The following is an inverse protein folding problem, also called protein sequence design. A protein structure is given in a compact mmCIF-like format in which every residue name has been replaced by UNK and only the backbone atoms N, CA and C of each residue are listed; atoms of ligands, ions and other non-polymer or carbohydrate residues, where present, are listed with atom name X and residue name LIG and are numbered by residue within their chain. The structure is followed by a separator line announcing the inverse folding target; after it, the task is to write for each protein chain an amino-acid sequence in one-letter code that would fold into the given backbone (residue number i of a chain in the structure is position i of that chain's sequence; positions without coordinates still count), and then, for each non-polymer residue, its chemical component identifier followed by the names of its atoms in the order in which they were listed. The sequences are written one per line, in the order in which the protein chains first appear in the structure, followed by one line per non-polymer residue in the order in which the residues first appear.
data_IF_783750223235
#
_entry.id   IF_783750223235
#
_cell.length_a   1.000
_cell.length_b   1.000
_cell.length_c   1.000
_cell.angle_alpha   90.00
_cell.angle_beta   90.00
_cell.angle_gamma   90.00
#
_symmetry.space_group_name_H-M   'P 1'
#
loop_
_entity.id
_entity.type
_entity.pdbx_description
1 polymer ?
#
# COMPACT_ATOMS: atom_id res chain seq x y z
N UNK A 1 -1.68 14.49 -3.51
CA UNK A 1 -0.67 15.76 -2.77
C UNK A 1 -1.96 16.75 -3.10
N UNK A 2 -1.32 17.97 -2.23
CA UNK A 2 -2.45 18.83 -2.36
C UNK A 2 -1.92 19.98 -3.66
N UNK A 3 -3.04 20.85 -4.32
CA UNK A 3 -2.91 21.83 -5.06
C UNK A 3 -1.68 22.80 -4.96
N UNK A 4 -1.58 23.32 -3.41
CA UNK A 4 -0.66 24.48 -2.92
C UNK A 4 0.96 23.39 -3.06
N UNK A 5 1.05 22.47 -3.11
CA UNK A 5 2.44 21.99 -3.22
C UNK A 5 2.53 22.27 -4.99
N UNK A 6 1.77 21.93 -5.98
CA UNK A 6 2.26 22.30 -7.16
C UNK A 6 2.33 23.61 -7.40
N UNK A 7 1.87 24.68 -6.90
CA UNK A 7 1.92 26.25 -7.13
C UNK A 7 2.29 27.29 -6.07
N UNK A 8 2.50 26.37 -4.86
CA UNK A 8 3.36 27.60 -3.78
C UNK A 8 4.70 28.64 -4.21
N UNK A 9 5.22 28.30 -5.22
CA UNK A 9 6.29 28.75 -5.96
C UNK A 9 6.25 29.02 -6.93
N UNK A 10 5.64 30.02 -7.94
CA UNK A 10 5.42 30.27 -9.61
C UNK A 10 6.68 31.21 -9.77
N UNK A 11 7.48 30.32 -10.63
CA UNK A 11 9.00 31.02 -11.13
C UNK A 11 9.29 30.29 -12.85
N UNK A 12 10.19 31.02 -13.30
CA UNK A 12 10.38 30.37 -14.62
C UNK A 12 11.32 29.43 -14.36
N UNK A 13 10.99 28.01 -15.37
CA UNK A 13 12.03 26.89 -15.01
C UNK A 13 11.34 25.99 -14.12
N UNK A 14 10.32 26.18 -13.69
CA UNK A 14 9.30 25.22 -12.86
C UNK A 14 8.61 24.23 -13.74
N UNK A 15 8.61 23.24 -13.14
CA UNK A 15 7.87 22.10 -14.14
C UNK A 15 6.80 21.95 -13.23
N UNK A 16 5.63 21.53 -13.69
CA UNK A 16 4.72 20.79 -12.98
C UNK A 16 4.08 19.72 -13.86
N UNK A 17 3.25 18.65 -12.99
CA UNK A 17 2.73 17.60 -13.48
C UNK A 17 1.87 17.17 -13.47
N UNK A 18 1.27 17.98 -14.98
CA UNK A 18 -0.44 18.64 -15.07
C UNK A 18 -1.43 17.77 -15.02
N UNK A 19 -1.19 16.34 -15.17
CA UNK A 19 -2.31 15.67 -14.34
C UNK A 19 -2.55 15.40 -13.47
N UNK A 20 -1.51 15.55 -12.42
CA UNK A 20 -1.56 15.46 -10.96
C UNK A 20 -2.30 16.77 -10.26
N UNK A 21 -1.75 18.05 -10.83
CA UNK A 21 -2.28 19.17 -10.48
C UNK A 21 -3.44 19.77 -10.75
N UNK A 22 -3.80 18.78 -11.83
CA UNK A 22 -5.60 18.96 -12.67
C UNK A 22 -6.48 18.59 -11.93
N UNK A 23 -5.68 17.09 -11.59
CA UNK A 23 -6.88 16.40 -10.20
C UNK A 23 -6.88 17.18 -8.84
N UNK A 24 -5.90 17.55 -9.00
CA UNK A 24 -5.60 18.45 -7.37
C UNK A 24 -6.81 19.49 -7.18
N UNK A 25 -6.81 20.62 -8.47
CA UNK A 25 -7.71 21.34 -8.86
C UNK A 25 -8.76 21.13 -8.44
N UNK A 26 -9.61 20.07 -8.80
CA UNK A 26 -10.68 19.47 -8.93
C UNK A 26 -11.23 19.26 -7.67
N UNK A 27 -9.94 18.55 -6.77
CA UNK A 27 -10.25 17.94 -5.19
C UNK A 27 -10.72 19.41 -4.63
N UNK A 28 -9.51 20.38 -4.51
CA UNK A 28 -9.55 21.86 -3.87
C UNK A 28 -11.08 22.11 -3.89
N UNK A 29 -11.66 22.10 -4.85
CA UNK A 29 -12.92 23.04 -5.50
C UNK A 29 -13.90 21.75 -5.10
N UNK A 30 -13.80 20.33 -4.09
CA UNK A 30 -15.06 19.57 -4.08
C UNK A 30 -15.39 18.69 -4.76
N UNK A 31 -15.31 18.49 -6.15
CA UNK A 31 -16.00 17.82 -6.92
C UNK A 31 -15.64 16.54 -6.62
N UNK A 32 -16.39 15.24 -6.62
CA UNK A 32 -16.85 14.24 -6.45
C UNK A 32 -16.59 13.73 -7.29
N UNK A 33 -16.53 12.05 -7.83
CA UNK A 33 -16.19 11.56 -8.82
C UNK A 33 -17.00 10.24 -8.86
N UNK A 34 -17.70 9.58 -9.69
CA UNK A 34 -18.53 8.65 -9.40
C UNK A 34 -18.08 7.52 -8.54
N UNK A 35 -16.49 7.51 -8.19
CA UNK A 35 -16.42 6.39 -8.02
C UNK A 35 -15.20 6.57 -6.27
N UNK A 36 -16.14 7.65 -5.54
CA UNK A 36 -15.01 7.90 -4.25
C UNK A 36 -15.29 7.50 -3.51
N UNK A 37 -16.97 6.92 -3.70
CA UNK A 37 -17.68 5.87 -2.14
C UNK A 37 -16.85 4.60 -2.20
N UNK A 38 -16.29 4.41 -3.74
CA UNK A 38 -15.75 2.87 -3.86
C UNK A 38 -14.37 2.79 -3.57
N UNK A 39 -13.64 4.09 -3.71
CA UNK A 39 -12.43 4.39 -3.39
C UNK A 39 -12.01 4.54 -1.61
N UNK A 40 -13.06 4.90 -0.90
CA UNK A 40 -13.20 4.83 0.49
C UNK A 40 -13.64 3.58 0.98
N UNK A 41 -14.38 2.66 0.54
CA UNK A 41 -14.39 1.24 0.83
C UNK A 41 -13.52 0.40 0.44
N UNK A 42 -12.80 0.67 -1.03
CA UNK A 42 -11.79 -0.04 -1.17
C UNK A 42 -10.54 0.00 -0.17
N UNK A 43 -10.29 1.08 0.52
CA UNK A 43 -8.70 1.48 1.51
C UNK A 43 -9.71 1.14 3.12
N UNK A 44 -10.61 1.36 3.41
CA UNK A 44 -10.92 0.64 4.71
C UNK A 44 -10.35 -1.27 4.71
N UNK A 45 -11.50 -1.74 3.77
CA UNK A 45 -11.20 -2.93 2.95
C UNK A 45 -9.38 -3.54 3.34
N UNK A 46 -8.86 -2.64 2.62
CA UNK A 46 -6.87 -2.96 2.21
C UNK A 46 -6.75 -2.72 3.59
N UNK A 47 -7.29 -1.78 4.39
CA UNK A 47 -6.64 -1.54 5.74
C UNK A 47 -7.16 -2.86 6.59
N UNK A 48 -8.60 -3.30 6.67
CA UNK A 48 -8.59 -4.51 7.58
C UNK A 48 -8.19 -5.80 7.31
N UNK A 49 -7.45 -6.14 6.07
CA UNK A 49 -6.47 -6.97 5.51
C UNK A 49 -5.40 -7.56 6.23
N UNK A 50 -5.14 -9.13 6.74
CA UNK A 50 -3.80 -8.82 7.29
C UNK A 50 -2.50 -9.37 6.33
N UNK A 51 -1.32 -8.87 6.69
CA UNK A 51 -0.01 -8.44 5.93
C UNK A 51 0.79 -9.77 5.48
N UNK A 52 0.40 -10.43 6.28
CA UNK A 52 1.83 -11.46 6.77
C UNK A 52 1.26 -13.14 6.33
N UNK A 53 2.09 -13.84 5.61
CA UNK A 53 1.76 -15.34 5.68
C UNK A 53 2.89 -16.17 6.54
N UNK A 54 2.33 -16.35 7.85
CA UNK A 54 3.17 -17.38 8.65
C UNK A 54 3.98 -18.62 8.10
N UNK A 55 5.23 -18.94 8.49
CA UNK A 55 5.94 -20.03 7.72
C UNK A 55 5.85 -21.07 8.68
N UNK A 56 5.46 -22.13 7.98
CA UNK A 56 5.20 -23.56 8.80
C UNK A 56 6.76 -24.73 8.77
N UNK A 57 7.45 -23.84 8.45
CA UNK A 57 9.47 -24.21 8.46
C UNK A 57 9.25 -25.03 9.86
N UNK A 58 9.04 -24.33 10.69
CA UNK A 58 9.54 -24.76 12.02
C UNK A 58 8.58 -26.22 12.56
N UNK A 59 7.58 -25.76 12.30
CA UNK A 59 6.24 -27.13 12.66
C UNK A 59 6.73 -28.19 11.93
N UNK A 60 6.98 -28.50 10.53
CA UNK A 60 7.27 -29.09 9.56
C UNK A 60 8.92 -29.87 10.34
N UNK A 61 9.97 -29.33 10.49
CA UNK A 61 11.05 -29.81 11.40
C UNK A 61 10.55 -30.71 12.86
N UNK A 62 10.00 -30.30 13.49
CA UNK A 62 9.41 -30.30 14.51
C UNK A 62 8.69 -32.06 14.39
N UNK A 63 7.94 -31.97 13.38
CA UNK A 63 7.35 -33.36 13.36
C UNK A 63 8.91 -34.27 12.79
N UNK A 64 9.44 -34.06 12.16
CA UNK A 64 10.74 -34.80 11.30
C UNK A 64 11.63 -35.50 12.75
N UNK A 65 11.57 -34.24 13.55
CA UNK A 65 12.55 -34.67 14.79
C UNK A 65 11.72 -35.75 15.44
N UNK A 66 10.81 -35.63 15.70
CA UNK A 66 9.66 -36.35 16.47
C UNK A 66 8.85 -37.65 16.15
N UNK A 67 9.53 -37.31 14.92
CA UNK A 67 9.04 -38.53 13.77
C UNK A 67 10.29 -39.85 13.94
N UNK A 68 11.61 -39.49 13.76
CA UNK A 68 12.97 -40.62 14.16
C UNK A 68 13.30 -40.49 15.58
N UNK A 69 12.72 -39.69 16.52
CA UNK A 69 13.11 -40.51 18.14
C UNK A 69 11.41 -41.17 18.03
N UNK A 70 10.83 -41.32 17.57
CA UNK A 70 9.57 -42.06 17.81
C UNK A 70 10.17 -43.51 17.37
N UNK A 71 10.96 -43.51 15.98
CA UNK A 71 11.32 -44.74 15.51
C UNK A 71 12.54 -45.28 16.34
N UNK A 72 13.41 -44.53 16.91
CA UNK A 72 14.48 -44.89 17.34
C UNK A 72 14.28 -45.62 18.84
N UNK A 73 12.75 -45.28 19.24
CA UNK A 73 12.32 -45.59 20.52
C UNK A 73 11.57 -46.66 20.55
N UNK A 74 10.59 -47.06 18.99
CA UNK A 74 10.11 -48.44 18.37
C UNK A 74 11.28 -49.06 18.56
N UNK A 75 12.78 -49.34 18.02
CA UNK A 75 13.44 -50.01 17.43
C UNK A 75 13.95 -50.58 18.82
N UNK A 76 14.49 -49.48 20.35
CA UNK A 76 14.81 -50.28 21.63
C UNK A 76 13.88 -50.91 22.50
N UNK A 77 12.16 -50.90 21.67
CA UNK A 77 11.33 -51.78 22.73
C UNK A 77 11.16 -52.83 21.95
N UNK A 78 11.66 -53.30 20.63
CA UNK A 78 11.95 -54.45 20.00
C UNK A 78 13.22 -55.20 20.24
N UNK A 79 14.00 -54.14 20.09
CA UNK A 79 15.29 -55.43 20.95
C UNK A 79 15.59 -55.40 22.03
N UNK A 80 14.33 -55.33 23.24
CA UNK A 80 14.50 -55.48 24.83
C UNK A 80 13.35 -56.25 25.12
N UNK A 81 12.10 -56.08 24.07
CA UNK A 81 11.73 -57.71 23.67
C UNK A 81 12.16 -58.46 23.36
N UNK A 82 13.27 -58.91 21.96
CA UNK A 82 13.99 -60.19 21.87
C UNK A 82 14.48 -60.59 22.89
N UNK A 83 15.44 -59.59 23.87
CA UNK A 83 16.22 -59.95 25.12
C UNK A 83 15.47 -61.02 26.73
N UNK A 84 14.23 -59.84 26.41
CA UNK A 84 13.71 -60.26 27.54
C UNK A 84 12.98 -61.69 27.28
N UNK A 85 12.53 -62.11 25.70
CA UNK A 85 12.10 -63.55 25.33
C UNK A 85 13.59 -64.57 25.15
N UNK A 86 14.60 -64.29 25.05
CA UNK A 86 15.78 -64.87 25.33
C UNK A 86 16.32 -65.34 26.93
N UNK A 87 15.55 -65.40 28.13
CA UNK A 87 15.83 -65.46 29.30
C UNK A 87 17.06 -64.72 30.45
N UNK A 88 17.83 -63.86 29.32
CA UNK A 88 18.73 -62.75 29.93
C UNK A 88 18.19 -61.79 31.46
N UNK A 89 18.53 -62.42 32.30
CA UNK A 89 17.85 -61.50 33.74
C UNK A 89 18.05 -60.10 33.77
N UNK A 90 17.03 -59.54 34.18
CA UNK A 90 16.69 -58.06 34.65
C UNK A 90 16.55 -57.29 33.13
N UNK A 91 16.19 -57.78 32.19
CA UNK A 91 15.43 -57.07 31.01
C UNK A 91 13.71 -56.67 31.19
N UNK A 92 13.49 -56.83 32.14
CA UNK A 92 11.81 -56.76 32.71
C UNK A 92 11.45 -55.23 32.73
N UNK A 93 12.34 -54.48 33.56
CA UNK A 93 12.55 -53.69 34.18
C UNK A 93 12.63 -52.43 32.79
N UNK A 94 13.76 -52.27 32.29
CA UNK A 94 14.24 -51.81 30.98
C UNK A 94 12.83 -51.73 30.20
N UNK A 95 12.89 -53.12 30.13
CA UNK A 95 11.46 -53.41 28.71
C UNK A 95 10.10 -52.50 29.25
N UNK A 96 9.84 -52.19 30.36
CA UNK A 96 8.43 -51.41 30.73
C UNK A 96 9.02 -49.82 30.96
N UNK A 97 10.25 -49.46 30.99
CA UNK A 97 10.22 -47.99 30.66
C UNK A 97 10.63 -47.97 28.93
N UNK A 98 11.45 -48.51 28.52
CA UNK A 98 11.23 -48.24 27.05
C UNK A 98 9.70 -48.28 26.37
N UNK A 99 8.84 -49.40 27.01
CA UNK A 99 7.17 -48.87 26.84
C UNK A 99 6.46 -47.14 26.89
N UNK A 100 6.91 -46.98 28.16
CA UNK A 100 6.53 -45.68 28.50
C UNK A 100 7.31 -44.32 27.90
N UNK A 101 8.23 -44.54 27.63
CA UNK A 101 9.36 -43.53 26.68
C UNK A 101 8.80 -43.50 25.37
N UNK A 102 8.43 -44.76 24.67
CA UNK A 102 7.64 -44.73 23.88
C UNK A 102 6.23 -44.24 23.66
N UNK A 103 5.47 -44.63 24.28
CA UNK A 103 3.86 -43.78 24.59
C UNK A 103 4.24 -42.46 24.18
N UNK A 104 5.11 -41.78 25.49
CA UNK A 104 5.61 -40.28 25.09
C UNK A 104 5.63 -39.71 23.83
N UNK A 105 7.03 -40.47 23.35
CA UNK A 105 7.13 -40.57 21.76
C UNK A 105 6.06 -39.99 21.25
N UNK A 106 4.95 -41.37 21.10
CA UNK A 106 3.85 -41.25 20.24
C UNK A 106 2.68 -39.96 20.57
N UNK A 107 2.91 -39.34 21.87
CA UNK A 107 2.41 -38.38 22.03
C UNK A 107 2.84 -37.12 21.50
N UNK A 108 4.41 -37.18 21.70
CA UNK A 108 4.78 -36.28 21.09
C UNK A 108 4.63 -35.82 19.77
N UNK A 109 5.06 -36.80 19.06
CA UNK A 109 4.80 -36.69 17.71
C UNK A 109 2.89 -36.56 17.10
N UNK A 110 1.88 -37.11 17.78
CA UNK A 110 0.89 -36.73 17.35
C UNK A 110 0.65 -35.32 17.45
N UNK A 111 0.85 -34.91 18.68
CA UNK A 111 0.74 -33.23 18.99
C UNK A 111 1.54 -32.12 17.70
N UNK A 112 3.16 -32.96 17.32
CA UNK A 112 3.79 -31.96 16.25
C UNK A 112 3.00 -32.13 15.36
N UNK A 113 1.99 -33.73 15.09
CA UNK A 113 1.70 -33.14 13.66
C UNK A 113 0.27 -32.55 13.58
N UNK A 114 -0.45 -32.63 14.51
CA UNK A 114 -1.73 -31.67 14.70
C UNK A 114 -1.14 -30.30 14.40
N UNK A 115 0.22 -29.84 15.37
CA UNK A 115 0.71 -28.70 15.48
C UNK A 115 1.03 -28.06 13.58
N UNK A 116 1.36 -29.19 12.96
CA UNK A 116 1.67 -28.67 11.69
C UNK A 116 0.69 -28.62 10.52
N UNK A 117 -0.30 -29.39 10.94
CA UNK A 117 -2.19 -29.13 10.06
C UNK A 117 -2.43 -27.89 10.34
N UNK A 118 -2.23 -27.26 11.83
CA UNK A 118 -2.94 -26.01 12.30
C UNK A 118 -2.08 -24.87 11.50
N UNK A 119 -0.73 -25.19 11.39
CA UNK A 119 0.21 -24.35 10.90
C UNK A 119 -0.07 -24.34 9.14
N UNK A 120 -0.44 -25.33 8.69
CA UNK A 120 -0.49 -25.60 7.11
C UNK A 120 -2.12 -24.90 6.91
N UNK A 121 -2.78 -25.37 8.19
CA UNK A 121 -4.33 -24.00 7.70
C UNK A 121 -4.28 -22.45 7.77
N UNK A 122 -3.83 -22.44 8.69
CA UNK A 122 -3.42 -20.88 8.65
C UNK A 122 -2.68 -20.33 7.76
N UNK A 123 -1.36 -21.13 7.28
CA UNK A 123 -0.92 -21.08 5.76
C UNK A 123 -1.43 -20.65 5.04
N UNK A 124 -2.59 -21.48 4.36
CA UNK A 124 -3.61 -20.89 3.33
C UNK A 124 -4.30 -20.07 3.73
N UNK A 125 -5.13 -19.99 5.21
CA UNK A 125 -6.29 -18.72 5.05
C UNK A 125 -5.03 -17.13 4.82
N UNK A 126 -3.99 -16.99 4.89
CA UNK A 126 -3.19 -15.93 5.05
C UNK A 126 -2.51 -16.05 3.73
N UNK A 127 -2.71 -16.92 2.95
CA UNK A 127 -2.25 -17.23 1.25
C UNK A 127 -3.81 -16.15 0.72
N UNK A 128 -5.13 -16.40 1.00
CA UNK A 128 -6.49 -16.68 0.59
C UNK A 128 -6.60 -15.36 0.93
N UNK A 129 -5.98 -14.58 2.08
CA UNK A 129 -5.94 -13.19 2.14
C UNK A 129 -4.87 -12.13 1.51
N UNK A 130 -3.70 -12.79 1.33
CA UNK A 130 -3.09 -12.23 0.15
C UNK A 130 -3.31 -12.02 -0.81
N UNK A 131 -4.13 -13.08 -1.27
CA UNK A 131 -4.82 -13.02 -2.73
C UNK A 131 -5.60 -12.04 -3.33
N UNK A 132 -6.56 -11.80 -1.96
CA UNK A 132 -7.90 -10.81 -1.70
C UNK A 132 -7.26 -9.61 -1.66
N UNK A 133 -6.25 -9.51 -0.83
CA UNK A 133 -5.11 -7.61 -1.10
C UNK A 133 -4.97 -7.55 -2.22
N UNK A 134 -4.26 -8.47 -3.13
CA UNK A 134 -3.73 -7.73 -4.60
C UNK A 134 -4.73 -7.35 -5.38
N UNK A 135 -5.89 -8.26 -5.06
CA UNK A 135 -7.37 -8.18 -5.93
C UNK A 135 -8.14 -6.38 -5.33
N UNK A 136 -7.94 -6.49 -4.69
CA UNK A 136 -8.19 -5.06 -3.72
C UNK A 136 -7.29 -3.81 -4.11
N UNK A 137 -5.91 -4.01 -4.49
CA UNK A 137 -5.21 -3.14 -4.34
C UNK A 137 -5.31 -2.84 -6.20
N UNK A 138 -5.41 -4.02 -6.96
CA UNK A 138 -5.57 -3.45 -8.40
C UNK A 138 -7.28 -3.34 -8.28
N UNK A 139 -8.05 -3.07 -7.87
CA UNK A 139 -9.38 -2.34 -8.11
C UNK A 139 -8.78 -0.91 -7.84
N UNK A 140 -8.29 -0.53 -6.48
CA UNK A 140 -8.16 0.44 -6.12
C UNK A 140 -7.27 1.19 -7.05
N UNK A 141 -6.01 0.50 -7.78
CA UNK A 141 -5.76 1.32 -8.72
C UNK A 141 -6.41 1.69 -10.15
N UNK A 142 -7.34 0.78 -10.52
CA UNK A 142 -8.16 0.73 -11.36
C UNK A 142 -9.45 2.38 -10.92
N UNK A 143 -10.06 1.98 -9.41
CA UNK A 143 -10.80 3.21 -9.34
C UNK A 143 -9.95 4.68 -8.92
N UNK A 144 -8.81 4.63 -8.35
CA UNK A 144 -7.95 5.97 -8.83
C UNK A 144 -7.31 6.32 -9.93
N UNK A 145 -7.53 5.85 -11.17
CA UNK A 145 -7.37 6.20 -12.18
C UNK A 145 -8.56 6.87 -13.10
N UNK A 146 -9.17 5.85 -12.61
CA UNK A 146 -11.32 6.18 -13.09
C UNK A 146 -11.63 7.47 -12.60
N UNK A 147 -11.33 8.26 -11.34
CA UNK A 147 -11.59 9.30 -10.76
C UNK A 147 -10.60 10.56 -10.94
N UNK A 148 -9.23 10.29 -11.31
CA UNK A 148 -8.49 11.36 -12.03
C UNK A 148 -8.98 11.46 -13.70
N UNK A 149 -9.58 10.80 -14.26
CA UNK A 149 -9.84 10.76 -15.90
C UNK A 149 -11.24 11.75 -15.70
N UNK A 150 -12.07 11.51 -14.80
CA UNK A 150 -13.49 12.11 -14.35
C UNK A 150 -12.99 13.95 -13.90
N UNK A 151 -12.26 13.40 -12.56
CA UNK A 151 -11.82 14.99 -11.93
C UNK A 151 -10.80 15.78 -13.46
N UNK A 152 -10.36 15.48 -14.12
CA UNK A 152 -9.42 16.01 -15.02
C UNK A 152 -10.21 16.47 -16.47
N UNK A 153 -11.46 16.04 -16.74
CA UNK A 153 -12.22 15.93 -17.75
C UNK A 153 -13.41 17.16 -17.00
N UNK A 154 -13.72 17.21 -15.84
CA UNK A 154 -14.62 18.07 -15.34
C UNK A 154 -13.79 19.14 -15.26
N UNK A 155 -12.30 19.92 -14.95
CA UNK A 155 -12.09 20.62 -14.78
C UNK A 155 -11.01 21.22 -16.28
N UNK A 156 -11.07 20.71 -16.91
CA UNK A 156 -9.94 20.83 -18.19
C UNK A 156 -10.34 22.01 -18.62
N UNK A 157 -11.91 22.42 -19.21
CA UNK A 157 -11.91 23.81 -19.62
C UNK A 157 -12.22 24.68 -19.50
N UNK A 158 -12.25 24.65 -17.71
CA UNK A 158 -12.33 25.76 -16.98
C UNK A 158 -10.51 26.45 -17.16
N UNK A 159 -9.54 25.24 -16.85
CA UNK A 159 -8.52 25.45 -17.06
C UNK A 159 -7.39 26.06 -18.22
N UNK A 160 -8.34 25.52 -19.29
CA UNK A 160 -7.79 25.72 -20.66
C UNK A 160 -8.16 27.12 -21.02
N UNK A 161 -9.40 27.82 -20.27
CA UNK A 161 -9.64 29.40 -20.46
C UNK A 161 -9.26 29.74 -19.60
N UNK A 162 -8.41 29.46 -18.41
CA UNK A 162 -7.55 30.20 -17.18
C UNK A 162 -6.22 30.42 -17.93
N UNK A 163 -5.84 29.52 -18.81
CA UNK A 163 -5.05 29.83 -19.63
C UNK A 163 -4.52 30.56 -20.82
N UNK A 164 -5.57 30.52 -21.51
CA UNK A 164 -5.59 31.72 -22.58
C UNK A 164 -6.04 33.09 -22.21
N UNK A 165 -6.23 33.48 -20.53
CA UNK A 165 -6.62 34.50 -20.08
C UNK A 165 -4.87 34.89 -19.12
N UNK A 166 -4.28 33.96 -19.13
CA UNK A 166 -2.91 33.86 -18.38
C UNK A 166 -1.90 35.05 -18.95
N UNK A 167 -1.58 36.18 -17.89
CA UNK A 167 -0.74 36.88 -18.27
C UNK A 167 0.42 36.74 -19.06
N UNK A 168 1.01 36.86 -20.59
CA UNK A 168 2.24 36.50 -21.12
C UNK A 168 1.96 34.65 -21.57
N UNK A 169 0.37 34.30 -21.32
CA UNK A 169 0.56 32.77 -22.07
C UNK A 169 0.34 33.03 -23.78
N UNK A 170 0.68 32.67 -24.44
CA UNK A 170 0.61 32.65 -26.03
C UNK A 170 -0.36 31.11 -26.36
N UNK A 171 -0.59 29.97 -25.33
CA UNK A 171 -1.26 28.96 -25.26
C UNK A 171 -2.29 28.98 -24.82
N UNK A 172 -3.39 28.23 -25.98
CA UNK A 172 -5.04 28.25 -25.84
C UNK A 172 -5.50 27.00 -25.15
N UNK A 173 -4.72 26.14 -24.14
CA UNK A 173 -4.66 24.73 -23.56
C UNK A 173 -3.50 24.71 -22.57
N UNK A 174 -4.01 23.96 -21.33
CA UNK A 174 -2.60 23.51 -20.47
C UNK A 174 -1.79 22.93 -21.05
N UNK A 175 -2.16 22.03 -22.29
CA UNK A 175 -1.04 20.77 -22.54
C UNK A 175 0.30 21.64 -23.60
N UNK A 176 -0.41 22.95 -24.35
CA UNK A 176 0.54 23.60 -25.03
C UNK A 176 1.02 24.79 -24.10
N UNK A 177 0.65 25.03 -23.02
CA UNK A 177 0.96 26.04 -21.97
C UNK A 177 2.70 25.89 -21.44
N UNK A 178 3.40 27.23 -21.37
CA UNK A 178 4.55 26.90 -20.34
C UNK A 178 4.41 26.75 -18.86
N UNK A 179 5.30 26.07 -18.20
CA UNK A 179 4.81 25.55 -16.90
C UNK A 179 4.20 27.14 -15.88
N UNK A 180 4.93 28.25 -16.18
CA UNK A 180 4.37 29.41 -15.64
C UNK A 180 2.92 29.36 -15.45
N UNK A 181 2.16 29.80 -16.97
CA UNK A 181 0.98 30.13 -17.68
C UNK A 181 0.13 28.66 -17.14
N UNK A 182 0.43 27.95 -16.44
CA UNK A 182 -0.20 26.60 -16.70
C UNK A 182 -0.73 26.38 -14.75
N UNK A 183 0.19 26.66 -14.22
CA UNK A 183 0.41 27.37 -12.94
C UNK A 183 -0.29 28.30 -12.09
N UNK A 184 -0.07 29.17 -13.32
CA UNK A 184 -1.02 30.21 -12.79
C UNK A 184 -2.14 30.16 -12.27
N UNK A 185 -2.34 29.52 -14.25
CA UNK A 185 -3.95 29.00 -14.60
C UNK A 185 -4.88 28.16 -13.29
N UNK A 186 -4.04 27.06 -12.95
CA UNK A 186 -4.35 26.12 -11.80
C UNK A 186 -4.46 26.79 -10.44
N UNK A 187 -3.62 27.63 -10.70
CA UNK A 187 -4.15 28.72 -9.66
C UNK A 187 -5.17 29.37 -9.01
N UNK A 188 -5.79 30.26 -10.33
CA UNK A 188 -6.48 30.61 -10.53
C UNK A 188 -7.67 30.15 -9.91
N UNK A 189 -7.85 28.79 -10.67
CA UNK A 189 -9.45 28.09 -10.99
C UNK A 189 -9.50 26.80 -9.74
N UNK A 190 -8.24 26.80 -8.71
CA UNK A 190 -8.24 25.75 -7.56
C UNK A 190 -8.46 26.73 -6.56
N UNK A 191 -9.06 26.53 -5.05
CA UNK A 191 -9.25 26.53 -4.01
C UNK A 191 -8.19 26.53 -3.44
N UNK A 192 -7.43 27.99 -2.87
CA UNK A 192 -6.16 27.81 -2.34
C UNK A 192 -6.12 28.73 -1.08
N UNK A 193 -6.15 28.72 -0.07
CA UNK A 193 -6.06 29.51 1.07
C UNK A 193 -4.45 29.96 1.70
N UNK A 194 -4.10 29.42 1.29
CA UNK A 194 -2.42 30.00 1.75
C UNK A 194 -1.94 30.55 0.62
N UNK A 195 -0.98 31.84 1.32
CA UNK A 195 -0.21 32.74 -0.50
C UNK A 195 0.38 32.07 -1.01
N UNK A 196 0.44 32.43 -2.72
CA UNK A 196 1.22 31.83 -3.42
C UNK A 196 2.58 32.71 -3.38
N UNK A 197 3.56 32.41 -3.83
CA UNK A 197 4.93 33.17 -4.30
C UNK A 197 5.15 33.19 -5.85
N UNK A 198 5.05 34.27 -6.25
CA UNK A 198 4.88 35.04 -7.68
C UNK A 198 6.43 35.45 -7.93
N UNK A 199 7.41 34.79 -8.53
CA UNK A 199 8.57 35.41 -9.18
C UNK A 199 8.89 35.26 -10.72
N UNK A 200 7.38 35.67 -11.29
CA UNK A 200 7.66 35.49 -13.05
C UNK A 200 7.33 36.29 -13.32
N UNK A 201 7.49 37.35 -12.91
CA UNK A 201 7.31 38.68 -13.78
C UNK A 201 6.25 39.02 -14.32
N UNK A 202 5.12 37.98 -14.41
CA UNK A 202 4.17 38.11 -15.11
C UNK A 202 3.09 39.31 -14.95
N UNK A 203 2.99 39.55 -13.57
CA UNK A 203 2.00 41.01 -13.08
C UNK A 203 2.96 42.25 -13.20
N UNK A 204 2.46 43.21 -13.16
CA UNK A 204 2.61 44.73 -12.80
C UNK A 204 2.71 44.93 -11.37
N UNK A 205 1.67 44.53 -10.17
CA UNK A 205 2.04 44.62 -9.27
C UNK A 205 1.27 43.34 -8.43
N UNK A 206 1.10 43.21 -7.14
CA UNK A 206 0.73 42.15 -6.26
C UNK A 206 -1.08 42.44 -6.28
N UNK A 207 -1.40 43.75 -6.03
CA UNK A 207 -2.97 43.53 -6.03
C UNK A 207 -3.37 43.44 -7.59
N UNK A 208 -2.38 43.43 -8.93
CA UNK A 208 -2.95 42.65 -9.75
C UNK A 208 -3.00 41.32 -9.98
N UNK A 209 -1.97 40.38 -9.35
CA UNK A 209 -2.07 39.22 -9.12
C UNK A 209 -3.26 38.80 -8.10
N UNK A 210 -3.42 39.17 -7.35
CA UNK A 210 -4.29 39.09 -6.07
C UNK A 210 -5.45 38.93 -7.22
N UNK A 211 -6.12 40.36 -7.29
CA UNK A 211 -7.03 40.36 -8.49
C UNK A 211 -7.42 39.20 -9.47
N UNK A 212 -6.64 38.83 -9.95
CA UNK A 212 -6.57 37.97 -11.36
C UNK A 212 -6.52 36.40 -10.27
N UNK A 213 -5.94 35.91 -9.87
CA UNK A 213 -5.82 34.73 -9.24
C UNK A 213 -7.07 34.21 -8.08
N UNK A 214 -7.86 35.63 -7.74
CA UNK A 214 -8.35 35.20 -6.54
C UNK A 214 -8.00 34.52 -5.29
N UNK A 215 -7.08 34.93 -5.32
CA UNK A 215 -5.98 33.75 -3.74
C UNK A 215 -4.56 35.13 -3.50
N UNK A 216 -4.57 34.96 -2.25
CA UNK A 216 -3.46 35.69 -1.47
C UNK A 216 -1.96 35.48 -2.05
N UNK A 217 -1.34 36.54 -2.67
CA UNK A 217 -0.11 36.43 -3.39
C UNK A 217 0.89 37.04 -2.64
N UNK A 218 2.69 36.47 -2.42
CA UNK A 218 3.32 37.15 -2.41
C UNK A 218 4.09 37.54 -4.01
N UNK A 219 4.34 38.67 -4.38
CA UNK A 219 4.87 39.39 -5.65
C UNK A 219 6.77 39.79 -4.85
N UNK A 220 7.48 38.80 -5.79
CA UNK A 220 8.92 38.87 -5.69
C UNK A 220 9.56 39.56 -7.24
N UNK A 221 9.55 40.93 -6.95
CA UNK A 221 10.51 41.37 -8.67
C UNK A 221 11.00 41.03 -9.06
N UNK A 222 11.28 40.89 -10.62
CA UNK A 222 12.88 40.49 -10.99
C UNK A 222 13.76 41.01 -10.24
N UNK A 223 14.87 40.10 -10.23
CA UNK A 223 16.68 40.96 -9.99
C UNK A 223 16.39 41.67 -11.26
N UNK A 224 16.67 42.52 -11.82
CA UNK A 224 17.14 43.38 -13.36
C UNK A 224 18.71 42.85 -13.29
#
# INVERSE_FOLDING_TARGET
MSLYAHVRLIVPGMSVSRRDALAAVGRSLGIETSVDDELRTLRAELESTPAAVPSRATARRRVAETAAELEAKRERVAALRGRMQADDGDAGTAYRDAIRTLSEAETEYAAAREALDDARERARTALDDRDRRLRLEDRLGNAERTARRELLSAIRPRVDDAVADAPGSEADGVDDADAVSAALALAKVGRIRRPVVLACGRFPSRDAAERWLGTPAYRIPPQG
#
